data_IF_546180575794
#
_entry.id   IF_546180575794
#
_cell.length_a   1.000
_cell.length_b   1.000
_cell.length_c   1.000
_cell.angle_alpha   90.00
_cell.angle_beta   90.00
_cell.angle_gamma   90.00
#
_symmetry.space_group_name_H-M   'P 1'
#
loop_
_entity.id
_entity.type
_entity.pdbx_description
1 polymer ?
#
# COMPACT_ATOMS: atom_id res chain seq x y z
N UNK A 1 44.74 31.16 52.26
CA UNK A 1 44.06 31.35 51.21
C UNK A 1 44.65 30.01 50.05
N UNK A 2 43.73 29.17 49.79
CA UNK A 2 44.24 27.92 48.76
C UNK A 2 43.29 28.05 47.74
N UNK A 3 43.66 28.68 46.19
CA UNK A 3 42.56 28.56 45.50
C UNK A 3 42.25 27.32 44.89
N UNK A 4 40.77 27.25 45.09
CA UNK A 4 40.38 25.75 44.27
C UNK A 4 40.44 26.01 42.76
N UNK A 5 41.32 25.00 42.16
CA UNK A 5 41.26 24.16 40.63
C UNK A 5 39.82 24.39 40.42
N UNK A 6 39.71 25.09 39.62
CA UNK A 6 38.30 24.99 38.38
C UNK A 6 38.66 23.04 37.58
N UNK A 7 37.65 22.47 38.45
CA UNK A 7 37.50 20.82 37.90
C UNK A 7 36.56 21.20 36.67
N UNK A 8 37.58 20.87 35.75
CA UNK A 8 36.50 21.15 34.08
C UNK A 8 35.73 19.51 33.70
N UNK A 9 34.86 20.08 33.00
CA UNK A 9 34.04 19.13 33.52
C UNK A 9 34.49 18.06 31.78
N UNK A 10 34.64 16.45 32.01
CA UNK A 10 35.12 15.66 31.09
C UNK A 10 34.02 15.81 30.13
N UNK A 11 34.83 15.66 28.64
CA UNK A 11 34.28 15.81 27.32
C UNK A 11 33.33 14.77 26.57
N UNK A 12 33.04 13.94 27.67
CA UNK A 12 32.50 12.53 27.61
C UNK A 12 30.79 12.62 26.83
N UNK A 13 30.75 11.84 25.95
CA UNK A 13 28.85 11.66 25.73
C UNK A 13 28.51 12.83 25.70
N UNK A 14 28.74 13.59 24.88
CA UNK A 14 27.34 14.12 23.96
C UNK A 14 27.09 13.90 22.41
N UNK A 15 27.48 12.73 22.25
CA UNK A 15 26.83 12.41 21.04
C UNK A 15 25.37 11.79 21.10
N UNK A 16 25.05 12.87 21.05
CA UNK A 16 22.61 12.97 20.65
C UNK A 16 22.71 11.83 19.81
N UNK A 17 21.83 11.23 20.43
CA UNK A 17 21.52 9.29 19.70
C UNK A 17 20.49 10.57 18.70
N UNK A 18 21.10 9.73 17.81
CA UNK A 18 19.66 10.24 16.40
C UNK A 18 18.83 9.03 16.61
N UNK A 19 17.21 9.75 16.98
CA UNK A 19 16.26 9.15 16.84
C UNK A 19 15.65 9.33 15.42
N UNK A 20 15.74 8.34 15.04
CA UNK A 20 15.02 8.37 13.61
C UNK A 20 13.59 7.68 14.06
N UNK A 21 12.46 9.03 13.97
CA UNK A 21 10.91 8.47 14.71
C UNK A 21 10.29 8.49 12.78
N UNK A 22 10.08 7.53 12.74
CA UNK A 22 9.02 7.04 11.45
C UNK A 22 7.52 8.07 11.36
N UNK A 23 7.34 9.26 10.89
CA UNK A 23 5.96 9.97 11.31
C UNK A 23 4.99 9.95 9.78
N UNK A 24 4.12 8.74 8.88
CA UNK A 24 3.70 9.08 7.49
C UNK A 24 2.54 9.83 8.07
N UNK A 25 2.36 10.55 6.92
CA UNK A 25 1.05 11.54 6.45
C UNK A 25 -0.31 10.62 6.15
N UNK A 26 -0.22 9.88 7.71
CA UNK A 26 -2.00 9.69 7.83
C UNK A 26 -3.00 9.94 6.64
N UNK A 27 -3.88 9.35 6.14
CA UNK A 27 -5.43 9.86 5.70
C UNK A 27 -6.16 9.93 7.14
N UNK A 28 -6.64 10.87 7.49
CA UNK A 28 -7.71 11.13 8.75
C UNK A 28 -9.02 10.29 8.97
N UNK A 29 -8.65 9.17 9.82
CA UNK A 29 -9.42 7.84 10.44
C UNK A 29 -11.20 8.14 10.23
N UNK A 30 -10.84 9.39 10.20
CA UNK A 30 -12.82 10.13 10.50
C UNK A 30 -13.45 10.43 9.22
N UNK A 31 -12.71 11.00 8.53
CA UNK A 31 -12.87 11.28 7.09
C UNK A 31 -13.42 10.06 6.46
N UNK A 32 -14.28 10.04 5.41
CA UNK A 32 -14.87 9.51 4.18
C UNK A 32 -14.48 9.85 2.86
N UNK A 33 -14.52 9.11 2.03
CA UNK A 33 -14.07 9.59 0.69
C UNK A 33 -14.76 8.67 -0.09
N UNK A 34 -15.05 9.62 -1.56
CA UNK A 34 -15.27 8.52 -2.47
C UNK A 34 -13.93 9.12 -3.17
N UNK A 35 -14.00 7.66 -4.19
CA UNK A 35 -12.98 7.36 -5.43
C UNK A 35 -13.27 8.42 -6.65
N UNK A 36 -12.62 9.46 -7.22
CA UNK A 36 -13.20 10.04 -8.16
C UNK A 36 -13.15 9.30 -9.15
N UNK A 37 -14.00 9.66 -10.69
CA UNK A 37 -13.76 9.14 -11.46
C UNK A 37 -14.41 7.54 -11.56
N UNK A 38 -15.08 6.75 -10.86
CA UNK A 38 -15.34 5.94 -10.33
C UNK A 38 -16.19 5.52 -11.39
N UNK A 39 -16.50 4.05 -12.10
CA UNK A 39 -17.60 3.73 -13.26
C UNK A 39 -18.58 3.68 -12.03
N UNK A 40 -19.55 3.12 -12.79
CA UNK A 40 -20.88 3.08 -12.28
C UNK A 40 -20.75 1.91 -11.47
N UNK A 41 -20.14 0.83 -11.53
CA UNK A 41 -19.86 -0.18 -10.55
C UNK A 41 -20.18 0.32 -9.00
N UNK A 42 -18.53 1.06 -9.14
CA UNK A 42 -18.27 1.39 -8.10
C UNK A 42 -18.76 2.74 -7.29
N UNK A 43 -19.49 3.28 -7.92
CA UNK A 43 -19.85 5.10 -8.15
C UNK A 43 -20.20 5.08 -6.41
N UNK A 44 -21.08 4.34 -5.93
CA UNK A 44 -21.91 4.77 -4.74
C UNK A 44 -21.28 4.15 -3.24
N UNK A 45 -19.78 3.65 -3.55
CA UNK A 45 -19.03 3.15 -2.82
C UNK A 45 -18.41 4.41 -1.63
N UNK A 46 -18.22 3.93 -0.74
CA UNK A 46 -17.31 5.23 0.35
C UNK A 46 -16.84 4.39 0.80
N UNK A 47 -15.22 4.90 1.18
CA UNK A 47 -14.21 4.49 2.50
C UNK A 47 -13.68 5.26 3.70
N UNK A 48 -13.88 4.54 4.56
CA UNK A 48 -12.94 5.42 5.37
C UNK A 48 -11.69 5.50 5.49
N UNK A 49 -11.01 6.76 6.24
CA UNK A 49 -9.66 6.67 6.33
C UNK A 49 -8.92 5.82 7.03
N UNK A 50 -10.13 4.74 7.92
CA UNK A 50 -8.94 4.03 7.99
C UNK A 50 -9.17 2.60 7.29
N UNK A 51 -10.04 2.53 6.41
CA UNK A 51 -9.82 1.55 5.71
C UNK A 51 -9.11 1.86 4.33
N UNK A 52 -8.67 3.02 4.24
CA UNK A 52 -7.79 3.84 3.09
C UNK A 52 -6.27 3.49 3.55
N UNK A 53 -6.21 4.22 4.77
CA UNK A 53 -4.81 3.59 5.45
C UNK A 53 -4.47 2.11 5.67
N UNK A 54 -5.66 1.28 5.94
CA UNK A 54 -5.05 -0.12 5.60
C UNK A 54 -5.22 -0.76 4.49
N UNK A 55 -5.48 0.00 3.37
CA UNK A 55 -4.95 -0.11 2.08
C UNK A 55 -3.62 0.13 1.73
N UNK A 56 -3.35 1.42 2.13
CA UNK A 56 -2.14 2.10 2.04
C UNK A 56 -0.44 0.84 2.81
N UNK A 57 -1.14 0.18 3.59
CA UNK A 57 -0.33 -0.67 4.41
C UNK A 57 -0.33 -2.14 3.55
N UNK A 58 -1.25 -2.58 2.62
CA UNK A 58 -1.17 -3.63 2.39
C UNK A 58 -0.22 -3.29 0.86
N UNK A 59 -0.50 -2.37 0.78
CA UNK A 59 0.42 -1.68 -0.86
C UNK A 59 1.59 -1.62 -0.70
N UNK A 60 1.99 -1.15 0.65
CA UNK A 60 3.10 -1.05 1.23
C UNK A 60 4.00 -1.93 1.21
N UNK A 61 2.90 -3.26 1.60
CA UNK A 61 3.78 -5.05 1.93
C UNK A 61 3.26 -5.53 0.34
N UNK A 62 2.75 -5.48 -0.42
CA UNK A 62 2.80 -6.28 -1.69
C UNK A 62 3.56 -5.43 -2.68
N UNK A 63 3.83 -3.87 -2.61
CA UNK A 63 4.84 -3.53 -3.85
C UNK A 63 6.30 -3.83 -2.95
N UNK A 64 6.74 -3.21 -4.07
CA UNK A 64 8.49 -3.56 -4.23
C UNK A 64 9.03 -1.66 -3.31
N UNK A 65 9.84 -2.11 -2.37
CA UNK A 65 10.52 -0.86 -2.03
C UNK A 65 11.74 -0.32 -2.34
N UNK A 66 12.77 0.66 -1.90
CA UNK A 66 13.39 1.16 -3.00
C UNK A 66 14.57 0.28 -3.45
N UNK A 67 15.06 -0.90 -2.11
CA UNK A 67 16.06 -1.62 -1.95
C UNK A 67 15.64 -3.02 -3.19
N UNK A 68 14.23 -2.98 -3.99
CA UNK A 68 14.50 -3.92 -5.16
C UNK A 68 14.01 -3.26 -6.27
N UNK A 69 13.53 -1.85 -6.20
CA UNK A 69 13.15 -0.97 -7.40
C UNK A 69 13.55 0.27 -6.94
N UNK A 70 14.81 0.62 -7.35
CA UNK A 70 15.38 1.78 -6.70
C UNK A 70 14.80 3.25 -7.29
N UNK A 71 14.40 2.78 -8.42
CA UNK A 71 14.02 4.30 -9.29
C UNK A 71 12.40 4.49 -8.79
N UNK A 72 12.27 5.92 -7.97
CA UNK A 72 11.03 6.29 -7.64
C UNK A 72 9.97 6.47 -9.09
N UNK A 73 10.11 6.65 -9.83
CA UNK A 73 9.09 6.56 -11.06
C UNK A 73 8.47 5.60 -11.40
N UNK A 74 9.20 4.49 -11.05
CA UNK A 74 9.19 2.50 -11.61
C UNK A 74 8.48 2.36 -9.81
N UNK A 75 8.51 2.67 -8.76
CA UNK A 75 7.87 2.38 -8.04
C UNK A 75 6.52 3.00 -7.76
N UNK A 76 6.68 3.81 -8.15
CA UNK A 76 5.11 5.09 -8.34
C UNK A 76 4.32 4.30 -9.11
N UNK A 77 4.56 3.87 -10.44
CA UNK A 77 3.98 3.23 -11.42
C UNK A 77 3.27 1.71 -10.79
N UNK A 78 4.41 1.35 -10.33
CA UNK A 78 3.74 0.13 -10.35
C UNK A 78 3.00 -0.13 -9.06
N UNK A 79 2.86 0.91 -7.75
CA UNK A 79 1.93 1.11 -6.67
C UNK A 79 0.57 1.57 -7.73
N UNK A 80 0.51 2.30 -8.28
CA UNK A 80 -0.67 2.53 -9.39
C UNK A 80 -1.55 0.85 -9.70
N UNK A 81 -0.83 0.81 -10.41
CA UNK A 81 -1.01 -0.80 -11.37
C UNK A 81 -1.86 -1.72 -10.04
N UNK A 82 -1.36 -1.71 -8.93
CA UNK A 82 -1.49 -2.74 -7.46
C UNK A 82 -2.60 -2.28 -7.32
N UNK A 83 -2.76 -0.81 -7.25
CA UNK A 83 -4.02 -0.19 -6.59
C UNK A 83 -5.62 0.33 -7.52
N UNK A 84 -5.17 -0.36 -8.81
CA UNK A 84 -6.17 -0.89 -9.62
C UNK A 84 -6.33 -2.16 -9.61
N UNK A 85 -5.39 -3.06 -9.30
CA UNK A 85 -5.83 -4.50 -9.33
C UNK A 85 -7.29 -4.52 -7.85
N UNK A 86 -6.60 -3.45 -7.01
CA UNK A 86 -7.81 -3.82 -5.11
C UNK A 86 -8.71 -2.98 -5.93
N UNK A 87 -8.99 -1.60 -6.76
CA UNK A 87 -9.73 -1.30 -7.02
C UNK A 87 -10.80 -2.15 -8.18
N UNK A 88 -10.81 -2.69 -9.05
CA UNK A 88 -11.29 -3.81 -10.08
C UNK A 88 -11.76 -5.23 -9.14
N UNK A 89 -11.41 -5.40 -8.20
CA UNK A 89 -12.07 -6.33 -7.41
C UNK A 89 -12.99 -5.95 -6.79
N UNK A 90 -13.25 -4.56 -6.25
CA UNK A 90 -14.53 -4.36 -5.91
C UNK A 90 -15.70 -4.50 -6.06
N UNK A 91 -16.56 -4.84 -5.56
CA UNK A 91 -18.53 -4.66 -5.72
C UNK A 91 -18.37 -5.72 -7.14
N UNK A 92 -17.59 -6.41 -7.60
CA UNK A 92 -17.72 -7.31 -8.70
C UNK A 92 -17.62 -8.72 -8.33
N UNK A 93 -18.48 -10.09 -8.94
CA UNK A 93 -18.58 -11.25 -8.84
C UNK A 93 -17.18 -11.63 -9.26
N UNK A 94 -17.12 -13.23 -8.41
CA UNK A 94 -15.79 -13.98 -8.98
C UNK A 94 -14.67 -13.51 -8.58
N UNK A 95 -14.85 -12.55 -7.32
CA UNK A 95 -13.49 -12.28 -6.25
C UNK A 95 -14.50 -12.38 -4.86
N UNK A 96 -13.03 -12.89 -4.00
CA UNK A 96 -12.15 -14.01 -4.86
C UNK A 96 -13.06 -15.36 -5.45
N UNK A 97 -14.59 -15.41 -4.93
CA UNK A 97 -15.45 -16.09 -5.75
C UNK A 97 -16.67 -15.80 -5.89
N UNK A 98 -17.88 -16.62 -6.61
CA UNK A 98 -19.09 -15.67 -6.67
C UNK A 98 -19.62 -15.39 -5.34
N UNK A 99 -19.84 -15.86 -4.16
CA UNK A 99 -20.25 -15.54 -2.70
C UNK A 99 -19.62 -14.39 -1.81
N UNK A 100 -19.01 -13.96 -2.74
CA UNK A 100 -18.06 -12.75 -1.77
C UNK A 100 -18.27 -11.88 -2.26
N UNK A 101 -18.89 -10.81 -2.13
CA UNK A 101 -18.66 -9.09 -3.08
C UNK A 101 -18.10 -7.99 -2.12
N UNK A 102 -16.59 -7.75 -2.25
CA UNK A 102 -16.07 -7.09 -1.55
C UNK A 102 -16.50 -5.64 -1.49
N UNK A 103 -17.07 -4.53 -0.41
CA UNK A 103 -17.39 -3.06 -0.68
C UNK A 103 -16.46 -2.56 -0.34
N UNK A 104 -15.24 -2.76 1.01
CA UNK A 104 -14.07 -2.02 1.20
C UNK A 104 -12.81 -2.60 0.63
N UNK A 105 -11.98 -1.86 0.72
CA UNK A 105 -11.30 -2.06 0.54
C UNK A 105 -10.01 -3.38 1.82
N UNK A 106 -10.51 -3.33 2.71
CA UNK A 106 -10.14 -4.19 3.73
C UNK A 106 -10.73 -5.72 3.14
N UNK A 107 -12.21 -5.54 2.92
CA UNK A 107 -12.83 -7.02 2.35
C UNK A 107 -11.94 -7.82 1.00
N UNK A 108 -11.78 -6.56 0.38
CA UNK A 108 -10.47 -7.19 -0.67
C UNK A 108 -9.19 -7.81 -0.26
N UNK A 109 -8.48 -6.84 1.11
CA UNK A 109 -7.68 -7.64 1.24
C UNK A 109 -7.83 -8.78 2.00
N UNK A 110 -8.26 -8.55 2.95
CA UNK A 110 -8.87 -9.51 3.80
C UNK A 110 -9.25 -11.05 2.89
N UNK A 111 -9.79 -11.30 1.91
CA UNK A 111 -10.23 -11.85 1.11
C UNK A 111 -9.19 -13.28 1.32
N UNK A 112 -9.52 -14.40 1.32
CA UNK A 112 -8.95 -15.74 1.86
C UNK A 112 -7.97 -16.44 0.82
N UNK A 113 -6.87 -16.38 0.53
CA UNK A 113 -5.85 -16.51 -0.06
C UNK A 113 -5.62 -16.08 -1.47
N UNK A 114 -6.00 -14.21 -1.36
CA UNK A 114 -5.45 -13.41 -2.05
C UNK A 114 -4.15 -12.60 -1.96
N UNK A 115 -4.03 -12.50 -0.58
CA UNK A 115 -2.34 -11.82 -0.59
C UNK A 115 -2.02 -12.45 0.85
N UNK A 116 -0.72 -12.97 0.29
CA UNK A 116 0.70 -13.70 1.13
C UNK A 116 0.92 -12.75 2.16
N UNK A 117 0.94 -11.49 1.46
CA UNK A 117 1.40 -10.41 3.09
C UNK A 117 0.42 -10.34 3.94
N UNK A 118 -0.82 -11.12 3.88
CA UNK A 118 -1.89 -11.04 5.47
C UNK A 118 -2.39 -12.33 5.42
N UNK A 119 -2.08 -13.77 4.83
CA UNK A 119 -3.40 -14.56 5.34
C UNK A 119 -1.70 -15.74 4.78
N UNK A 120 -1.81 -17.08 4.83
CA UNK A 120 -2.86 -17.36 6.55
C UNK A 120 -2.31 -15.99 8.02
N UNK A 121 -1.41 -15.99 7.78
CA UNK A 121 -0.85 -15.13 8.64
C UNK A 121 0.21 -14.08 8.21
N UNK A 122 -0.14 -12.58 8.65
CA UNK A 122 0.23 -11.56 8.53
C UNK A 122 2.09 -11.72 7.65
N UNK A 123 2.68 -11.21 7.28
CA UNK A 123 4.49 -10.94 6.98
C UNK A 123 4.49 -10.09 8.17
N UNK A 124 5.84 -9.69 8.38
CA UNK A 124 6.70 -8.79 9.13
C UNK A 124 6.22 -7.85 8.68
N UNK A 125 6.61 -7.15 6.98
CA UNK A 125 6.31 -5.84 6.39
C UNK A 125 5.20 -5.36 6.67
N UNK A 126 3.87 -6.11 6.69
CA UNK A 126 2.91 -5.64 7.02
C UNK A 126 2.19 -5.39 8.56
N UNK A 127 2.75 -6.12 9.46
CA UNK A 127 2.80 -5.96 10.81
C UNK A 127 3.70 -5.15 11.21
N UNK A 128 4.30 -4.69 10.82
CA UNK A 128 5.69 -3.69 11.08
C UNK A 128 4.99 -1.95 10.72
N UNK A 129 4.13 -2.27 10.07
CA UNK A 129 3.83 -0.21 9.27
C UNK A 129 2.11 -0.31 10.05
N UNK A 130 2.10 -1.19 10.83
CA UNK A 130 0.60 -0.76 11.92
C UNK A 130 1.46 -0.04 12.93
N UNK A 131 0.17 0.31 14.20
CA UNK A 131 0.74 1.28 15.28
C UNK A 131 0.59 0.09 16.23
N UNK A 132 1.66 0.52 16.79
CA UNK A 132 2.86 1.64 17.38
C UNK A 132 4.16 1.19 16.59
N UNK A 133 3.92 0.34 15.84
CA UNK A 133 5.37 -0.56 15.27
C UNK A 133 6.37 0.52 13.97
N UNK A 134 5.32 1.43 13.58
CA UNK A 134 5.52 1.97 12.47
C UNK A 134 6.36 3.07 12.67
N UNK A 135 6.55 3.46 13.88
CA UNK A 135 7.31 4.15 14.78
C UNK A 135 8.47 4.43 14.93
N UNK A 136 9.17 2.98 14.44
CA UNK A 136 10.59 2.58 14.67
C UNK A 136 11.16 1.39 13.46
N UNK A 137 10.26 2.14 12.20
CA UNK A 137 10.68 1.56 10.84
C UNK A 137 11.88 2.45 10.29
N UNK A 138 12.69 2.14 10.01
CA UNK A 138 14.13 2.95 8.95
C UNK A 138 13.64 3.73 8.63
N UNK A 139 14.86 5.00 7.81
CA UNK A 139 14.41 6.02 6.87
C UNK A 139 13.88 4.80 5.77
N UNK A 140 14.44 4.35 4.98
CA UNK A 140 13.72 4.20 3.92
C UNK A 140 12.48 3.11 3.56
N UNK A 141 11.71 2.19 5.19
CA UNK A 141 10.99 1.62 4.79
C UNK A 141 10.10 2.57 5.45
N UNK A 142 10.17 3.58 6.04
CA UNK A 142 9.72 4.86 6.50
C UNK A 142 8.89 5.51 5.08
N UNK A 143 10.05 5.65 3.84
CA UNK A 143 9.74 6.30 2.64
C UNK A 143 9.09 5.71 2.06
N UNK A 144 9.41 4.15 2.12
CA UNK A 144 8.35 3.41 1.40
C UNK A 144 6.93 2.99 1.72
N UNK A 145 6.59 3.73 3.19
CA UNK A 145 4.81 3.13 3.55
C UNK A 145 4.56 4.64 3.27
N UNK A 146 5.69 6.00 2.98
CA UNK A 146 4.99 7.23 2.95
C UNK A 146 4.35 6.78 1.09
N UNK A 147 5.31 6.54 0.39
CA UNK A 147 4.94 6.50 -1.25
C UNK A 147 3.44 5.91 -1.22
N UNK A 148 3.18 4.92 -0.68
CA UNK A 148 2.14 4.20 -0.01
C UNK A 148 0.71 4.64 0.27
N UNK A 149 1.02 5.41 0.97
CA UNK A 149 0.24 6.52 1.46
C UNK A 149 -0.49 7.88 0.40
N UNK A 150 0.93 7.92 -0.23
CA UNK A 150 0.74 9.00 -1.55
C UNK A 150 0.12 8.70 -2.39
N UNK A 151 0.33 7.43 -2.93
CA UNK A 151 -0.15 6.62 -3.80
C UNK A 151 -1.77 6.59 -3.64
N UNK A 152 -2.38 5.76 -2.37
CA UNK A 152 -3.52 6.14 -2.05
C UNK A 152 -4.55 7.43 -2.10
N UNK A 153 -3.61 8.44 -1.73
CA UNK A 153 -4.20 9.73 -1.64
C UNK A 153 -4.63 10.28 -3.29
N UNK A 154 -3.22 10.00 -4.20
CA UNK A 154 -3.18 10.28 -5.66
C UNK A 154 -4.58 9.56 -6.04
N UNK A 155 -4.31 8.18 -5.92
CA UNK A 155 -6.11 7.14 -6.54
C UNK A 155 -7.54 7.97 -5.73
N UNK A 156 -7.39 8.56 -4.72
CA UNK A 156 -8.78 9.02 -4.04
C UNK A 156 -9.19 10.24 -4.87
N UNK A 157 -7.82 10.91 -5.64
CA UNK A 157 -8.74 12.57 -5.97
C UNK A 157 -8.47 12.06 -7.96
N UNK A 158 -7.75 11.14 -8.42
CA UNK A 158 -7.65 10.94 -9.61
C UNK A 158 -8.29 9.54 -10.36
N UNK A 159 -8.53 8.43 -9.43
CA UNK A 159 -9.52 7.74 -9.71
C UNK A 159 -8.59 6.06 -10.12
N UNK A 160 -9.25 5.16 -11.04
CA UNK A 160 -8.54 4.17 -11.45
C UNK A 160 -8.34 4.98 -12.77
N UNK A 161 -6.97 3.80 -13.32
CA UNK A 161 -6.48 4.50 -14.69
C UNK A 161 -7.11 3.47 -15.58
N UNK A 162 -7.46 3.73 -16.73
CA UNK A 162 -7.83 2.96 -18.05
C UNK A 162 -7.25 2.06 -18.76
N UNK A 163 -6.12 2.19 -18.60
CA UNK A 163 -4.50 1.53 -18.93
C UNK A 163 -3.95 0.32 -18.05
N UNK A 164 -4.92 0.36 -16.91
CA UNK A 164 -4.56 -0.83 -16.37
C UNK A 164 -6.14 -1.73 -15.62
N UNK A 165 -5.92 -2.39 -16.38
CA UNK A 165 -7.37 -3.19 -16.50
C UNK A 165 -6.69 -4.63 -16.14
N UNK A 166 -6.38 -4.66 -14.81
CA UNK A 166 -6.17 -6.15 -14.49
C UNK A 166 -6.74 -6.54 -13.27
N UNK A 167 -6.62 -7.78 -12.85
CA UNK A 167 -7.43 -8.38 -11.54
C UNK A 167 -7.17 -8.95 -10.91
N UNK A 168 -5.51 -9.52 -11.41
CA UNK A 168 -4.54 -10.26 -11.07
C UNK A 168 -3.28 -9.74 -10.89
N UNK A 169 -2.12 -10.28 -10.09
CA UNK A 169 -0.70 -9.76 -9.90
C UNK A 169 0.13 -10.72 -9.02
N UNK A 170 1.60 -11.31 -9.09
CA UNK A 170 2.19 -11.56 -8.42
C UNK A 170 3.44 -10.91 -8.79
N UNK A 171 4.79 -11.77 -8.16
CA UNK A 171 5.93 -11.20 -8.40
C UNK A 171 6.21 -11.35 -9.50
N UNK A 172 7.64 -10.71 -10.18
CA UNK A 172 7.87 -10.63 -11.46
C UNK A 172 8.48 -12.25 -12.07
N UNK A 173 9.23 -13.45 -11.00
CA UNK A 173 9.41 -14.18 -11.29
C UNK A 173 8.08 -15.36 -11.17
N UNK A 174 7.13 -14.77 -11.27
CA UNK A 174 5.80 -16.25 -11.50
C UNK A 174 6.03 -16.70 -12.85
N UNK A 175 5.26 -17.88 -12.83
CA UNK A 175 4.97 -18.65 -14.35
C UNK A 175 3.93 -17.96 -14.86
N UNK A 176 2.96 -17.30 -14.52
CA UNK A 176 2.08 -16.50 -15.29
C UNK A 176 2.58 -15.92 -16.52
N UNK A 177 1.80 -16.03 -17.40
CA UNK A 177 1.80 -14.95 -18.12
C UNK A 177 1.32 -13.56 -18.04
N UNK A 178 1.70 -12.37 -18.32
CA UNK A 178 1.11 -10.86 -18.04
C UNK A 178 2.26 -10.20 -18.59
N UNK A 179 1.22 -8.84 -18.21
CA UNK A 179 2.13 -7.37 -18.18
C UNK A 179 3.22 -7.38 -17.02
N UNK A 180 4.65 -7.29 -17.43
CA UNK A 180 5.46 -6.72 -16.39
C UNK A 180 5.58 -5.49 -15.65
N UNK A 181 5.29 -4.57 -14.71
CA UNK A 181 5.10 -2.81 -14.44
C UNK A 181 6.16 -3.11 -12.92
N UNK A 182 7.29 -2.65 -12.64
CA UNK A 182 8.26 -2.52 -11.95
C UNK A 182 8.30 -4.06 -11.42
N UNK A 183 8.70 -4.60 -10.70
CA UNK A 183 9.04 -6.26 -10.20
C UNK A 183 7.21 -6.92 -9.98
N UNK A 184 6.38 -6.61 -10.59
CA UNK A 184 5.18 -6.91 -10.39
C UNK A 184 4.83 -7.09 -12.06
N UNK A 185 3.92 -8.50 -11.78
CA UNK A 185 3.36 -9.06 -13.42
C UNK A 185 2.19 -9.02 -12.60
N UNK A 186 1.61 -8.69 -13.94
CA UNK A 186 -0.32 -8.39 -14.00
C UNK A 186 -0.84 -8.89 -14.90
N UNK A 187 -1.84 -9.41 -14.74
CA UNK A 187 -3.02 -9.89 -15.76
C UNK A 187 -4.54 -9.85 -15.64
N UNK A 188 -5.32 -10.15 -16.26
CA UNK A 188 -6.93 -10.19 -16.56
C UNK A 188 -7.26 -11.53 -16.41
N UNK A 189 -8.01 -12.17 -15.51
CA UNK A 189 -8.56 -13.55 -15.31
C UNK A 189 -9.44 -13.89 -17.15
N UNK A 190 -10.02 -14.45 -17.74
CA UNK A 190 -11.16 -14.90 -18.10
C UNK A 190 -12.32 -14.06 -17.40
N UNK A 191 -12.60 -14.37 -15.95
CA UNK A 191 -13.87 -13.98 -15.20
C UNK A 191 -14.03 -12.52 -15.69
N UNK A 192 -12.59 -11.59 -15.55
CA UNK A 192 -12.54 -10.04 -15.55
C UNK A 192 -12.65 -9.57 -16.94
N UNK A 193 -12.44 -10.42 -18.01
CA UNK A 193 -12.18 -10.13 -19.08
C UNK A 193 -13.96 -10.09 -19.28
N UNK A 194 -14.44 -11.05 -19.27
CA UNK A 194 -16.42 -10.93 -19.09
C UNK A 194 -17.06 -9.67 -18.49
N UNK A 195 -16.51 -9.58 -17.23
CA UNK A 195 -17.10 -8.61 -16.76
C UNK A 195 -16.66 -6.89 -16.83
N UNK A 196 -15.23 -6.59 -17.54
CA UNK A 196 -14.97 -5.81 -18.68
C UNK A 196 -15.59 -5.29 -19.62
N UNK A 197 -16.04 -6.34 -20.72
CA UNK A 197 -16.56 -6.25 -21.77
C UNK A 197 -17.86 -6.14 -21.63
N UNK A 198 -18.23 -6.40 -20.24
CA UNK A 198 -20.09 -6.37 -20.64
C UNK A 198 -20.39 -4.76 -20.02
N UNK A 199 -19.44 -3.97 -19.57
CA UNK A 199 -19.35 -2.50 -18.82
C UNK A 199 -18.75 -1.85 -19.96
N UNK A 200 -17.84 -1.89 -21.19
CA UNK A 200 -17.89 -1.65 -22.61
C UNK A 200 -18.98 -1.04 -23.59
#
# INVERSE_FOLDING_TARGET
MAQAQGKVTPKNDSAGVEVNICQPQWIDEQETFKIANSPPRTANLTFSGADLNYLARVLYAESSGAGILPDESDRRIEKEALLNVFYFRLNRKGYPRNDYIAKTFSMVCNAAGQFDSLQPKPRPKFINSGNPKYKALGKSECSDLQESIDAVKAFIAGGPNSKYIYDNFRSRSSRHSGTIIGNSKFWLSELGKEESDAVR
#
